data_IF_290164005660
#
_entry.id   IF_290164005660
#
_cell.length_a   1.000
_cell.length_b   1.000
_cell.length_c   1.000
_cell.angle_alpha   90.00
_cell.angle_beta   90.00
_cell.angle_gamma   90.00
#
_symmetry.space_group_name_H-M   'P 1'
#
loop_
_entity.id
_entity.type
_entity.pdbx_description
1 polymer ?
#
# COMPACT_ATOMS: atom_id res chain seq x y z
N UNK A 1 -35.65 -11.32 -23.78
CA UNK A 1 -34.60 -11.82 -24.79
C UNK A 1 -33.12 -11.83 -24.18
N UNK A 2 -32.38 -13.16 -24.43
CA UNK A 2 -31.09 -13.48 -24.10
C UNK A 2 -30.43 -12.74 -25.46
N UNK A 3 -29.28 -11.63 -24.79
CA UNK A 3 -28.40 -11.36 -25.82
C UNK A 3 -27.32 -12.32 -25.52
N UNK A 4 -27.35 -13.48 -26.75
CA UNK A 4 -26.14 -13.86 -27.20
C UNK A 4 -24.97 -13.29 -27.48
N UNK A 5 -24.34 -13.07 -26.49
CA UNK A 5 -22.67 -12.48 -26.60
C UNK A 5 -22.01 -12.88 -27.77
N UNK A 6 -22.36 -12.27 -28.83
CA UNK A 6 -20.86 -13.44 -30.21
C UNK A 6 -19.53 -13.15 -29.66
N UNK A 7 -19.16 -14.11 -29.08
CA UNK A 7 -17.50 -14.49 -29.00
C UNK A 7 -16.92 -14.36 -30.49
N UNK A 8 -16.02 -13.44 -30.98
CA UNK A 8 -15.31 -13.84 -32.04
C UNK A 8 -13.75 -14.31 -31.43
N UNK A 9 -13.54 -15.65 -32.33
CA UNK A 9 -11.82 -15.75 -31.66
C UNK A 9 -10.94 -14.32 -32.56
N UNK A 10 -10.11 -14.48 -31.44
CA UNK A 10 -8.84 -13.49 -31.75
C UNK A 10 -8.55 -13.41 -33.22
N UNK A 11 -8.27 -14.43 -33.89
CA UNK A 11 -7.90 -14.34 -35.27
C UNK A 11 -8.93 -13.63 -36.41
N UNK A 12 -9.95 -13.46 -35.86
CA UNK A 12 -11.05 -12.65 -36.86
C UNK A 12 -10.95 -10.82 -36.15
N UNK A 13 -9.96 -10.52 -35.45
CA UNK A 13 -10.00 -9.23 -35.71
C UNK A 13 -8.72 -8.75 -36.09
N UNK A 14 -7.63 -9.64 -36.50
CA UNK A 14 -6.48 -9.06 -37.07
C UNK A 14 -6.85 -8.07 -38.23
N UNK A 15 -7.47 -7.29 -38.68
CA UNK A 15 -7.89 -6.11 -39.90
C UNK A 15 -7.41 -4.77 -39.54
N UNK A 16 -8.35 -4.39 -38.67
CA UNK A 16 -8.53 -2.94 -37.87
C UNK A 16 -7.12 -3.00 -36.64
N UNK A 17 -6.53 -3.87 -36.09
CA UNK A 17 -5.25 -3.83 -35.07
C UNK A 17 -4.12 -3.34 -34.96
N UNK A 18 -4.06 -2.93 -34.04
CA UNK A 18 -2.92 -1.96 -34.38
C UNK A 18 -1.49 -3.05 -34.32
N UNK A 19 -0.06 -3.73 -34.53
CA UNK A 19 0.71 -4.32 -34.37
C UNK A 19 0.70 -4.95 -33.00
N UNK A 20 1.19 -3.81 -32.61
CA UNK A 20 1.57 -3.77 -31.25
C UNK A 20 0.34 -4.77 -30.19
N UNK A 21 -0.94 -4.06 -30.57
CA UNK A 21 -2.03 -5.14 -29.64
C UNK A 21 -1.75 -6.47 -29.83
N UNK A 22 -1.75 -6.63 -31.18
CA UNK A 22 -1.71 -8.24 -31.77
C UNK A 22 -0.79 -8.99 -31.15
N UNK A 23 0.50 -8.57 -30.96
CA UNK A 23 1.48 -8.89 -29.57
C UNK A 23 0.32 -9.50 -28.00
N UNK A 24 0.30 -8.30 -27.70
CA UNK A 24 -0.78 -8.47 -26.46
C UNK A 24 -2.06 -9.70 -26.77
N UNK A 25 -2.65 -9.70 -27.31
CA UNK A 25 -3.36 -10.70 -27.80
C UNK A 25 -2.82 -11.92 -27.69
N UNK A 26 -1.81 -11.92 -28.40
CA UNK A 26 -0.94 -13.24 -28.30
C UNK A 26 -0.59 -13.53 -26.84
N UNK A 27 -0.13 -12.86 -25.99
CA UNK A 27 -0.07 -13.22 -24.37
C UNK A 27 -1.32 -13.06 -23.85
N UNK A 28 -2.18 -12.76 -24.38
CA UNK A 28 -3.39 -13.00 -23.34
C UNK A 28 -3.81 -14.18 -23.73
N UNK A 29 -4.11 -14.81 -24.86
CA UNK A 29 -4.12 -16.25 -25.04
C UNK A 29 -3.42 -17.53 -24.32
N UNK A 30 -1.93 -16.94 -23.88
CA UNK A 30 -1.59 -17.85 -22.84
C UNK A 30 -1.77 -17.58 -21.24
N UNK A 31 -3.00 -16.94 -20.77
CA UNK A 31 -3.21 -16.89 -19.50
C UNK A 31 -3.63 -18.40 -18.99
N UNK A 32 -3.29 -19.23 -17.94
CA UNK A 32 -3.54 -20.23 -17.87
C UNK A 32 -4.56 -20.38 -16.38
N UNK A 33 -4.58 -18.88 -15.12
CA UNK A 33 -5.41 -18.79 -14.02
C UNK A 33 -6.39 -17.64 -14.45
N UNK A 34 -7.78 -18.42 -14.68
CA UNK A 34 -8.61 -17.42 -14.50
C UNK A 34 -9.13 -17.42 -16.06
N UNK A 35 -10.56 -16.63 -16.16
CA UNK A 35 -11.12 -16.43 -17.54
C UNK A 35 -11.33 -14.50 -17.61
N UNK A 36 -10.55 -14.19 -18.23
CA UNK A 36 -10.51 -12.62 -19.31
C UNK A 36 -11.70 -12.33 -20.31
N UNK A 37 -12.66 -11.59 -19.84
CA UNK A 37 -13.63 -11.40 -21.25
C UNK A 37 -13.19 -10.02 -21.55
N UNK A 38 -12.65 -9.62 -22.68
CA UNK A 38 -12.61 -8.67 -23.08
C UNK A 38 -13.54 -7.77 -24.43
N UNK A 39 -13.92 -6.60 -24.19
CA UNK A 39 -15.05 -5.74 -25.05
C UNK A 39 -13.79 -4.57 -25.49
N UNK A 40 -13.79 -4.93 -27.10
CA UNK A 40 -13.08 -4.34 -27.92
C UNK A 40 -13.48 -2.96 -28.25
N UNK A 41 -12.72 -1.95 -28.76
CA UNK A 41 -13.46 -0.55 -29.34
C UNK A 41 -14.25 -0.68 -30.25
N UNK A 42 -14.28 -1.81 -31.13
CA UNK A 42 -15.56 -1.67 -32.06
C UNK A 42 -16.84 -2.57 -31.56
N UNK A 43 -16.20 -2.91 -30.06
CA UNK A 43 -17.58 -3.44 -29.73
C UNK A 43 -17.60 -4.96 -29.67
N UNK A 44 -16.61 -5.42 -30.62
CA UNK A 44 -16.71 -7.34 -30.49
C UNK A 44 -16.04 -7.34 -28.90
N UNK A 45 -16.38 -8.94 -28.81
CA UNK A 45 -15.88 -9.88 -27.38
C UNK A 45 -15.26 -10.67 -27.64
N UNK A 46 -13.76 -10.88 -27.29
CA UNK A 46 -13.31 -12.52 -26.91
C UNK A 46 -13.28 -12.34 -25.75
N UNK A 47 -12.62 -14.34 -25.39
CA UNK A 47 -12.84 -14.37 -24.34
C UNK A 47 -11.30 -15.24 -23.63
N UNK A 48 -10.54 -14.74 -23.20
CA UNK A 48 -8.86 -15.73 -22.94
C UNK A 48 -8.93 -16.55 -21.56
N UNK A 49 -8.01 -17.51 -21.62
CA UNK A 49 -8.00 -18.31 -20.30
C UNK A 49 -8.55 -20.02 -20.30
N UNK A 50 -8.74 -20.16 -19.21
CA UNK A 50 -9.71 -21.31 -18.82
C UNK A 50 -10.28 -21.20 -17.39
N UNK A 51 -11.77 -21.68 -17.44
CA UNK A 51 -12.33 -21.93 -16.16
C UNK A 51 -12.24 -23.25 -15.01
N UNK A 52 -11.42 -22.99 -14.70
CA UNK A 52 -11.36 -24.57 -13.77
C UNK A 52 -12.00 -24.32 -12.27
N UNK A 53 -13.20 -24.73 -11.68
CA UNK A 53 -13.74 -24.88 -10.51
C UNK A 53 -14.02 -23.32 -10.24
N UNK A 54 -13.43 -22.70 -8.92
CA UNK A 54 -13.74 -21.20 -9.08
C UNK A 54 -12.58 -20.02 -8.88
N UNK A 55 -12.87 -20.63 -10.61
CA UNK A 55 -11.65 -19.23 -11.56
C UNK A 55 -11.70 -18.26 -11.04
N UNK A 56 -11.14 -17.29 -11.51
CA UNK A 56 -10.81 -15.91 -11.53
C UNK A 56 -12.15 -15.39 -12.45
N UNK A 57 -13.20 -14.33 -12.65
CA UNK A 57 -13.45 -13.67 -13.93
C UNK A 57 -13.47 -12.51 -14.03
N UNK A 58 -12.84 -12.10 -14.68
CA UNK A 58 -12.91 -10.40 -14.86
C UNK A 58 -13.14 -10.34 -16.23
N UNK A 59 -13.46 -9.01 -16.97
CA UNK A 59 -13.50 -7.80 -17.49
C UNK A 59 -13.04 -6.71 -18.22
N UNK A 60 -12.58 -6.73 -19.01
CA UNK A 60 -11.97 -5.08 -19.73
C UNK A 60 -12.85 -4.84 -20.89
N UNK A 61 -12.93 -3.55 -20.55
CA UNK A 61 -13.36 -2.88 -21.98
C UNK A 61 -13.08 -2.18 -22.32
N UNK A 62 -12.46 -2.26 -23.15
CA UNK A 62 -11.64 -1.01 -24.31
C UNK A 62 -12.22 0.00 -24.81
N UNK A 63 -12.03 1.59 -24.83
CA UNK A 63 -12.51 2.46 -25.89
C UNK A 63 -11.70 2.72 -26.48
N UNK A 64 -10.38 2.48 -26.66
CA UNK A 64 -9.70 2.70 -27.92
C UNK A 64 -8.44 1.97 -27.42
N UNK A 65 -7.14 1.71 -28.24
CA UNK A 65 -6.10 0.85 -28.66
C UNK A 65 -4.60 1.70 -27.50
N UNK A 66 -5.47 2.61 -26.80
CA UNK A 66 -3.95 3.30 -26.09
C UNK A 66 -3.26 3.14 -25.04
N UNK A 67 -4.48 1.98 -24.29
CA UNK A 67 -4.23 1.40 -23.08
C UNK A 67 -3.14 0.84 -23.14
N UNK A 68 -3.57 -0.46 -24.06
CA UNK A 68 -2.63 -1.39 -24.46
C UNK A 68 -1.31 -1.12 -25.03
N UNK A 69 -0.99 -0.07 -25.61
CA UNK A 69 0.11 0.32 -26.99
C UNK A 69 1.23 0.96 -25.05
N UNK A 70 0.45 1.59 -24.35
CA UNK A 70 1.03 2.07 -23.09
C UNK A 70 1.28 1.14 -22.43
N UNK A 71 0.74 0.01 -21.74
CA UNK A 71 1.23 -1.34 -21.33
C UNK A 71 2.53 -1.71 -21.55
N UNK A 72 2.54 -2.12 -22.85
CA UNK A 72 3.71 -2.69 -23.81
C UNK A 72 4.94 -1.53 -23.72
N UNK A 73 4.30 -0.20 -23.17
CA UNK A 73 5.63 0.46 -22.86
C UNK A 73 6.03 0.97 -21.72
N UNK A 74 5.09 0.65 -21.06
CA UNK A 74 5.90 1.48 -19.56
C UNK A 74 4.92 0.46 -18.39
N UNK A 75 4.55 -0.98 -18.76
CA UNK A 75 4.33 -1.72 -17.93
C UNK A 75 2.61 -0.97 -17.03
N UNK A 76 2.59 -1.72 -15.86
CA UNK A 76 1.50 -1.58 -14.95
C UNK A 76 0.78 0.13 -15.01
N UNK A 77 2.26 0.93 -15.21
CA UNK A 77 2.14 2.56 -14.60
C UNK A 77 1.43 2.59 -16.01
N UNK A 78 1.59 2.33 -17.27
CA UNK A 78 0.86 2.52 -18.72
C UNK A 78 -0.22 2.23 -18.62
N UNK A 79 -0.56 0.62 -18.13
CA UNK A 79 -2.00 0.56 -18.08
C UNK A 79 -2.85 1.11 -16.67
N UNK A 80 -2.33 1.77 -15.91
CA UNK A 80 -3.00 2.33 -15.26
C UNK A 80 -3.40 4.16 -15.19
N UNK A 81 -2.36 4.32 -15.78
CA UNK A 81 -2.82 5.81 -17.02
C UNK A 81 -4.07 5.74 -18.37
N UNK A 82 -3.58 4.33 -18.43
CA UNK A 82 -5.18 4.34 -19.39
C UNK A 82 -6.50 4.40 -18.69
N UNK A 83 -6.59 3.75 -17.85
CA UNK A 83 -7.43 3.46 -16.35
C UNK A 83 -7.98 5.24 -15.93
N UNK A 84 -7.15 6.29 -15.50
CA UNK A 84 -7.00 7.46 -15.24
C UNK A 84 -7.62 8.55 -16.56
N UNK A 85 -7.53 8.20 -17.59
CA UNK A 85 -7.37 9.06 -18.33
C UNK A 85 -9.14 8.45 -19.39
N UNK A 86 -9.86 6.97 -18.49
CA UNK A 86 -10.62 6.90 -18.95
C UNK A 86 -11.00 6.04 -20.18
N UNK A 87 -9.90 5.77 -20.90
CA UNK A 87 -9.56 4.82 -22.15
C UNK A 87 -9.67 3.19 -22.19
N UNK A 88 -10.00 2.57 -20.99
CA UNK A 88 -10.77 1.64 -20.56
C UNK A 88 -11.49 1.10 -18.81
N UNK A 89 -12.35 0.82 -18.93
CA UNK A 89 -13.42 0.45 -18.10
C UNK A 89 -13.40 -1.03 -17.56
N UNK A 90 -13.49 -1.45 -16.33
CA UNK A 90 -13.88 -3.13 -15.52
C UNK A 90 -15.24 -2.78 -14.30
N UNK A 91 -15.55 -3.92 -14.62
CA UNK A 91 -16.94 -4.01 -13.47
C UNK A 91 -16.17 -4.02 -12.22
N UNK A 92 -15.07 -4.93 -12.10
CA UNK A 92 -14.16 -5.07 -10.97
C UNK A 92 -12.61 -5.24 -11.32
N UNK A 93 -12.50 -3.93 -10.78
CA UNK A 93 -10.68 -3.54 -11.28
C UNK A 93 -9.52 -4.63 -10.52
N UNK A 94 -9.96 -4.90 -8.93
CA UNK A 94 -9.46 -5.66 -8.15
C UNK A 94 -9.08 -7.42 -9.20
N UNK A 95 -10.52 -7.85 -9.31
CA UNK A 95 -10.87 -9.39 -9.82
C UNK A 95 -9.86 -8.80 -11.70
N UNK A 96 -9.51 -7.84 -12.24
CA UNK A 96 -8.72 -7.71 -13.29
C UNK A 96 -7.41 -7.58 -13.06
N UNK A 97 -7.05 -7.22 -11.96
CA UNK A 97 -5.29 -6.81 -11.58
C UNK A 97 -4.84 -8.50 -11.13
N UNK A 98 -5.96 -8.97 -9.93
CA UNK A 98 -5.76 -10.27 -9.52
C UNK A 98 -5.27 -11.04 -10.80
N UNK A 99 -6.18 -11.46 -12.07
CA UNK A 99 -6.12 -12.34 -12.77
C UNK A 99 -4.43 -11.65 -13.77
N UNK A 100 -4.00 -10.66 -13.62
CA UNK A 100 -3.30 -10.38 -14.48
C UNK A 100 -1.99 -10.65 -13.42
N UNK A 101 -2.05 -10.83 -12.27
CA UNK A 101 -0.96 -11.11 -11.10
C UNK A 101 -0.69 -12.77 -10.64
N UNK A 102 -2.23 -13.65 -10.62
CA UNK A 102 -1.92 -14.31 -11.19
C UNK A 102 -1.13 -15.27 -12.41
N UNK A 103 -1.17 -14.38 -13.52
CA UNK A 103 -0.73 -15.06 -14.94
C UNK A 103 0.49 -14.20 -15.21
N UNK A 104 1.19 -13.51 -13.86
CA UNK A 104 2.08 -12.86 -14.23
C UNK A 104 3.78 -13.29 -15.10
N UNK A 105 3.85 -14.62 -14.67
CA UNK A 105 4.70 -15.41 -15.81
C UNK A 105 4.81 -14.80 -16.99
N UNK A 106 3.19 -15.50 -18.01
CA UNK A 106 2.90 -15.39 -18.85
C UNK A 106 2.56 -13.90 -19.54
N UNK A 107 2.31 -13.12 -19.05
CA UNK A 107 1.88 -11.39 -19.44
C UNK A 107 3.19 -10.89 -18.62
N UNK A 108 4.81 -11.16 -18.51
CA UNK A 108 5.50 -10.61 -17.89
C UNK A 108 5.97 -9.23 -18.65
N UNK A 109 6.03 -9.10 -19.94
CA UNK A 109 6.23 -8.21 -21.29
C UNK A 109 5.54 -6.92 -20.99
N UNK A 110 3.88 -7.43 -20.74
CA UNK A 110 2.88 -6.59 -20.45
C UNK A 110 2.86 -6.00 -19.19
N UNK A 111 3.47 -6.76 -18.07
CA UNK A 111 3.58 -5.92 -16.37
C UNK A 111 4.64 -5.42 -16.27
N UNK A 112 5.65 -5.35 -16.98
CA UNK A 112 6.89 -4.80 -16.85
C UNK A 112 7.19 -3.42 -17.87
N UNK A 113 6.49 -3.98 -18.90
CA UNK A 113 6.62 -3.33 -20.20
C UNK A 113 8.04 -3.10 -20.82
N UNK A 114 8.53 -1.88 -21.78
CA UNK A 114 9.65 -2.34 -22.50
C UNK A 114 10.96 -1.26 -21.38
N UNK A 115 11.91 -1.85 -21.74
CA UNK A 115 13.36 -1.44 -20.74
C UNK A 115 13.57 0.48 -21.29
N UNK A 116 13.24 0.77 -22.25
CA UNK A 116 13.31 2.70 -21.94
C UNK A 116 12.51 3.24 -21.37
N UNK A 117 10.98 2.57 -21.52
CA UNK A 117 9.83 3.30 -20.36
C UNK A 117 9.97 2.77 -18.84
N UNK A 118 10.87 1.59 -18.14
CA UNK A 118 11.41 1.41 -17.40
C UNK A 118 12.78 2.04 -16.77
N UNK A 119 13.29 2.79 -17.31
CA UNK A 119 14.87 3.70 -17.35
C UNK A 119 14.35 4.92 -17.13
N UNK A 120 13.22 5.37 -17.70
CA UNK A 120 12.27 6.68 -17.62
C UNK A 120 12.33 6.59 -16.00
N UNK A 121 10.86 6.03 -15.88
CA UNK A 121 10.26 5.87 -14.64
C UNK A 121 10.98 5.73 -13.45
N UNK A 122 12.17 5.05 -13.75
CA UNK A 122 13.44 4.60 -12.60
C UNK A 122 14.20 6.08 -12.60
N UNK A 123 15.02 6.65 -13.64
CA UNK A 123 15.93 7.85 -13.31
C UNK A 123 14.37 8.91 -12.39
N UNK A 124 13.58 8.64 -13.00
CA UNK A 124 12.27 9.79 -11.90
C UNK A 124 12.02 9.51 -10.74
N UNK A 125 12.04 8.32 -10.54
CA UNK A 125 11.86 7.87 -9.26
C UNK A 125 13.58 8.20 -8.18
N UNK A 126 14.17 7.94 -8.64
CA UNK A 126 15.80 8.54 -8.16
C UNK A 126 15.42 9.77 -7.59
N UNK A 127 15.00 10.61 -8.96
CA UNK A 127 15.01 12.31 -8.14
C UNK A 127 14.29 12.47 -7.26
N UNK A 128 13.21 11.85 -6.90
CA UNK A 128 12.10 11.52 -5.36
C UNK A 128 12.58 11.04 -4.58
N UNK A 129 14.26 10.61 -4.39
CA UNK A 129 14.66 10.05 -3.10
C UNK A 129 14.65 11.03 -2.26
N UNK A 130 14.10 9.84 -0.63
CA UNK A 130 13.42 10.54 0.73
C UNK A 130 14.89 11.20 1.10
N UNK A 131 15.20 12.02 0.87
CA UNK A 131 16.90 12.39 1.40
C UNK A 131 16.09 13.09 2.45
N UNK A 132 16.49 14.16 3.39
CA UNK A 132 15.80 14.83 4.78
C UNK A 132 14.94 15.90 4.64
N UNK A 133 15.60 16.77 2.99
CA UNK A 133 14.92 17.82 2.83
C UNK A 133 13.43 17.28 1.73
N UNK A 134 13.46 15.92 1.28
CA UNK A 134 12.60 15.34 0.04
C UNK A 134 11.58 14.78 0.92
N UNK A 135 12.19 14.00 1.95
CA UNK A 135 10.99 12.97 3.19
C UNK A 135 10.12 14.13 3.35
N UNK A 136 10.36 14.93 3.77
CA UNK A 136 8.91 16.43 4.12
C UNK A 136 8.05 16.35 3.20
N UNK A 137 8.82 16.99 2.17
CA UNK A 137 8.20 16.98 0.83
C UNK A 137 7.25 15.69 0.10
N UNK A 138 7.87 14.81 -0.08
CA UNK A 138 7.12 13.69 -0.12
C UNK A 138 5.76 13.23 0.53
N UNK A 139 6.34 13.45 2.26
CA UNK A 139 4.97 12.74 3.40
C UNK A 139 3.90 13.99 3.16
N UNK A 140 4.08 15.33 3.01
CA UNK A 140 3.43 16.53 3.01
C UNK A 140 2.46 15.97 1.37
N UNK A 141 3.14 16.26 0.19
CA UNK A 141 2.31 16.04 -0.65
C UNK A 141 0.92 14.86 -0.99
N UNK A 142 1.11 13.81 0.33
CA UNK A 142 0.70 12.55 0.26
C UNK A 142 -0.82 13.13 1.07
N UNK A 143 -0.22 13.67 2.48
CA UNK A 143 -0.98 13.66 3.70
C UNK A 143 -1.78 15.17 3.60
N UNK A 144 -1.47 16.36 3.09
CA UNK A 144 -1.64 17.86 2.65
C UNK A 144 -3.25 16.95 1.47
N UNK A 145 -3.85 16.41 1.35
CA UNK A 145 -4.94 15.81 0.98
C UNK A 145 -5.81 16.56 1.79
N UNK A 146 -5.31 16.51 3.21
CA UNK A 146 -6.26 17.22 4.13
C UNK A 146 -7.06 16.13 4.86
N UNK A 147 -7.37 16.87 6.50
CA UNK A 147 -8.42 15.46 7.17
C UNK A 147 -9.20 15.08 6.61
N UNK A 148 -9.99 16.55 6.08
CA UNK A 148 -11.68 16.54 5.42
C UNK A 148 -11.61 15.33 5.28
N UNK A 149 -10.70 15.17 3.95
CA UNK A 149 -10.42 14.21 2.60
C UNK A 149 -10.72 12.56 3.55
N UNK A 150 -9.43 12.18 4.29
CA UNK A 150 -9.19 10.89 5.09
C UNK A 150 -10.38 10.90 5.60
N UNK A 151 -10.99 11.28 6.38
CA UNK A 151 -12.05 11.21 7.25
C UNK A 151 -13.54 10.58 6.44
N UNK A 152 -13.55 10.93 5.26
CA UNK A 152 -14.39 10.50 4.29
C UNK A 152 -15.02 8.94 4.31
N UNK A 153 -13.39 8.28 4.17
CA UNK A 153 -13.19 7.19 4.08
C UNK A 153 -12.56 6.18 4.56
N UNK A 154 -11.50 6.61 5.73
CA UNK A 154 -11.05 5.66 7.10
C UNK A 154 -12.36 5.87 8.40
N UNK A 155 -11.95 4.75 9.27
CA UNK A 155 -12.45 4.75 10.53
C UNK A 155 -12.71 5.91 11.56
N UNK A 156 -13.82 5.98 12.15
CA UNK A 156 -13.25 7.06 13.11
C UNK A 156 -12.03 6.81 14.13
N UNK A 157 -11.35 5.83 13.97
CA UNK A 157 -10.02 5.46 14.63
C UNK A 157 -8.85 6.59 13.74
N UNK A 158 -8.79 6.79 12.62
CA UNK A 158 -8.01 7.26 11.58
C UNK A 158 -6.55 6.43 11.34
N UNK A 159 -6.72 4.98 11.46
CA UNK A 159 -5.38 4.68 11.23
C UNK A 159 -5.58 4.29 10.26
N UNK A 160 -4.89 4.65 8.76
CA UNK A 160 -4.01 4.75 7.55
C UNK A 160 -3.47 3.66 7.43
N UNK A 161 -3.23 2.60 7.91
CA UNK A 161 -2.65 1.22 7.97
C UNK A 161 -3.61 -0.18 8.34
N UNK A 162 -2.98 -1.13 7.61
CA UNK A 162 -3.64 -2.77 7.92
C UNK A 162 -4.22 -2.56 9.29
N UNK A 163 -5.50 -2.93 9.25
CA UNK A 163 -6.60 -3.40 10.19
C UNK A 163 -6.06 -5.14 10.57
N UNK A 164 -6.45 -5.53 11.60
CA UNK A 164 -6.45 -7.00 11.82
C UNK A 164 -7.74 -7.53 12.19
N UNK A 165 -8.03 -8.25 11.83
CA UNK A 165 -9.37 -8.73 12.11
C UNK A 165 -9.88 -10.07 12.56
N UNK A 166 -8.54 -10.49 13.19
CA UNK A 166 -8.29 -11.96 14.18
C UNK A 166 -9.08 -13.23 13.43
N UNK A 167 -9.37 -13.19 12.08
CA UNK A 167 -9.59 -14.18 11.70
C UNK A 167 -11.25 -14.35 11.49
N UNK A 168 -11.82 -12.86 11.77
CA UNK A 168 -13.19 -12.69 11.51
C UNK A 168 -13.35 -11.43 10.80
N UNK A 169 -13.63 -11.18 9.51
CA UNK A 169 -14.62 -10.45 9.01
C UNK A 169 -15.58 -10.01 9.09
N UNK A 170 -16.83 -10.08 10.65
CA UNK A 170 -17.75 -9.76 10.60
C UNK A 170 -17.65 -8.55 11.99
N UNK A 171 -16.16 -8.50 11.78
CA UNK A 171 -15.88 -7.32 12.92
C UNK A 171 -15.66 -5.76 12.14
N UNK A 172 -15.95 -4.81 12.73
CA UNK A 172 -16.23 -4.33 12.16
C UNK A 172 -14.71 -3.11 11.89
N UNK A 173 -14.24 -2.32 11.19
CA UNK A 173 -12.74 -1.37 10.53
C UNK A 173 -12.42 -1.09 11.81
N UNK A 174 -12.94 -0.23 13.08
CA UNK A 174 -12.51 -0.10 13.98
C UNK A 174 -12.35 -0.70 15.14
N UNK A 175 -13.17 -1.73 15.50
CA UNK A 175 -12.77 -2.92 16.04
C UNK A 175 -11.27 -3.81 15.57
N UNK A 176 -11.35 -3.76 14.32
CA UNK A 176 -9.92 -4.62 13.44
C UNK A 176 -8.77 -3.69 13.97
N UNK A 177 -8.71 -2.30 13.49
CA UNK A 177 -7.88 -1.54 13.68
C UNK A 177 -7.43 -1.38 15.01
N UNK A 178 -8.48 -1.51 16.54
CA UNK A 178 -8.11 -0.93 18.17
C UNK A 178 -7.32 -2.77 18.05
N UNK A 179 -7.66 -3.79 17.85
CA UNK A 179 -6.70 -4.92 17.94
C UNK A 179 -5.37 -5.14 16.97
N UNK A 180 -5.09 -4.21 15.86
CA UNK A 180 -3.72 -4.39 15.57
C UNK A 180 -3.20 -3.14 16.26
N UNK A 181 -3.24 -2.29 16.86
CA UNK A 181 -2.80 -1.33 17.79
C UNK A 181 -2.26 -2.03 19.25
N UNK A 182 -3.94 -2.54 19.85
CA UNK A 182 -3.25 -3.20 20.99
C UNK A 182 -1.87 -4.52 20.95
N UNK A 183 -2.43 -5.19 19.74
CA UNK A 183 -1.33 -6.32 19.55
C UNK A 183 0.00 -5.57 19.32
N UNK A 184 0.25 -4.24 18.61
CA UNK A 184 2.00 -3.72 18.95
C UNK A 184 1.96 -3.24 20.18
N UNK A 185 1.35 -2.90 20.71
CA UNK A 185 1.66 -2.08 22.29
C UNK A 185 2.06 -3.20 23.28
N UNK A 186 1.24 -4.52 23.01
CA UNK A 186 1.52 -5.65 23.88
C UNK A 186 2.77 -6.57 23.29
N UNK A 187 3.39 -6.78 22.20
CA UNK A 187 4.21 -7.41 21.57
C UNK A 187 5.56 -6.19 21.90
N UNK A 188 5.09 -5.12 21.71
CA UNK A 188 6.76 -4.41 22.27
C UNK A 188 6.48 -4.24 23.29
N UNK A 189 5.64 -5.02 24.28
CA UNK A 189 5.85 -5.27 26.15
C UNK A 189 5.56 -3.71 26.81
N UNK A 190 4.70 -3.44 26.46
CA UNK A 190 4.26 -1.67 27.10
C UNK A 190 3.67 -2.15 28.40
N UNK A 191 3.71 -1.36 29.05
CA UNK A 191 3.83 -1.59 30.26
C UNK A 191 3.15 -0.12 31.23
N UNK A 192 2.32 0.09 32.30
CA UNK A 192 2.42 1.21 32.82
C UNK A 192 3.35 1.80 33.59
N UNK A 193 3.15 2.93 33.25
CA UNK A 193 4.10 4.49 33.45
C UNK A 193 5.84 3.74 32.39
N UNK A 194 5.84 2.87 31.47
CA UNK A 194 7.03 3.21 30.43
C UNK A 194 6.71 4.37 29.74
N UNK A 195 7.50 4.69 29.57
CA UNK A 195 8.26 5.76 28.08
C UNK A 195 8.00 4.90 26.78
N UNK A 196 6.98 5.43 26.11
CA UNK A 196 6.72 4.57 24.99
C UNK A 196 7.46 5.83 23.57
N UNK A 197 7.85 5.14 22.73
CA UNK A 197 8.32 6.53 21.56
C UNK A 197 7.59 5.12 19.88
N UNK A 198 6.85 6.21 19.40
CA UNK A 198 6.06 5.68 18.43
C UNK A 198 6.70 6.20 16.85
N UNK A 199 7.72 5.81 16.04
CA UNK A 199 7.67 6.48 14.93
C UNK A 199 7.10 6.88 13.64
N UNK A 200 6.52 7.80 13.53
CA UNK A 200 5.22 7.58 12.43
C UNK A 200 3.73 7.91 13.10
N UNK A 201 3.48 9.15 14.05
CA UNK A 201 2.88 8.52 15.04
C UNK A 201 1.17 8.61 14.19
N UNK A 202 1.55 9.46 13.43
CA UNK A 202 -0.07 9.67 12.48
C UNK A 202 -1.05 10.22 12.97
N UNK A 203 -2.46 9.84 12.84
CA UNK A 203 -3.19 10.41 13.45
C UNK A 203 -3.41 10.37 15.26
N UNK A 204 -2.30 9.81 15.75
CA UNK A 204 -2.55 9.67 17.15
C UNK A 204 -3.24 8.31 17.93
N UNK A 205 -3.89 7.33 16.92
CA UNK A 205 -4.34 6.20 17.49
C UNK A 205 -3.68 5.45 18.42
N UNK A 206 -2.46 5.23 18.51
CA UNK A 206 -1.56 4.42 18.99
C UNK A 206 -1.04 4.94 20.15
N UNK A 207 -1.14 6.49 20.33
CA UNK A 207 -0.77 7.29 21.04
C UNK A 207 -2.22 7.22 22.01
N UNK A 208 -2.85 7.22 21.89
CA UNK A 208 -4.19 7.60 22.74
C UNK A 208 -4.38 5.83 23.35
N UNK A 209 -4.34 5.10 22.70
CA UNK A 209 -4.75 3.73 23.45
C UNK A 209 -3.28 2.94 24.03
N UNK A 210 -2.19 3.59 23.87
CA UNK A 210 -0.88 3.54 24.79
C UNK A 210 -0.77 4.61 26.00
N UNK A 211 -1.77 5.72 25.76
CA UNK A 211 -1.96 6.26 27.15
C UNK A 211 -3.25 5.88 28.01
N UNK A 212 -3.66 5.66 27.59
CA UNK A 212 -5.36 5.53 28.02
C UNK A 212 -5.45 4.13 28.51
N UNK A 213 -5.25 2.89 27.58
CA UNK A 213 -5.37 1.09 27.81
C UNK A 213 -3.87 0.62 28.66
N UNK A 214 -2.84 1.58 28.34
CA UNK A 214 -1.49 0.92 29.02
C UNK A 214 -1.30 1.81 29.75
N UNK A 215 -1.74 2.55 30.14
CA UNK A 215 -1.16 3.94 31.40
C UNK A 215 0.33 3.97 30.94
N UNK A 216 1.16 4.20 29.46
CA UNK A 216 2.39 4.88 29.28
C UNK A 216 2.07 6.07 29.37
N UNK A 217 3.75 6.42 29.14
CA UNK A 217 3.66 7.99 28.44
C UNK A 217 3.88 7.96 27.30
N UNK A 218 3.46 8.50 26.22
CA UNK A 218 3.62 8.34 25.10
C UNK A 218 4.23 9.67 24.16
N UNK A 219 5.33 9.24 23.50
CA UNK A 219 6.09 9.62 22.67
C UNK A 219 6.54 10.06 21.03
N UNK A 220 5.97 10.63 20.67
CA UNK A 220 5.77 10.36 19.09
C UNK A 220 6.59 11.64 17.98
N UNK A 221 6.24 10.99 16.61
CA UNK A 221 7.24 12.20 16.17
C UNK A 221 6.39 11.69 14.31
N UNK A 222 5.96 13.06 13.83
CA UNK A 222 5.47 13.00 12.64
C UNK A 222 6.19 14.01 11.52
N UNK A 223 6.09 13.88 10.40
CA UNK A 223 6.45 14.94 9.03
C UNK A 223 5.33 15.85 8.64
N UNK A 224 3.80 15.61 9.14
CA UNK A 224 2.39 16.19 8.65
C UNK A 224 2.17 17.01 9.87
N UNK A 225 1.64 18.19 9.53
CA UNK A 225 1.01 19.36 10.27
C UNK A 225 -0.06 19.00 10.81
N UNK A 226 -0.87 18.31 9.45
CA UNK A 226 -2.45 17.85 9.49
C UNK A 226 -2.09 16.94 10.70
N UNK A 227 -1.66 15.75 10.23
CA UNK A 227 -1.86 14.57 11.20
C UNK A 227 -1.25 15.53 13.31
N UNK A 228 -0.05 15.86 13.06
CA UNK A 228 0.23 15.90 14.36
C UNK A 228 -1.01 17.57 15.20
N UNK A 229 -1.38 18.10 14.67
CA UNK A 229 -2.72 19.28 15.22
C UNK A 229 -3.57 17.93 15.58
N UNK A 230 -3.78 17.28 14.77
CA UNK A 230 -5.06 15.97 14.97
C UNK A 230 -4.44 15.18 16.26
N UNK A 231 -3.63 14.46 15.88
CA UNK A 231 -3.14 13.59 17.28
C UNK A 231 -2.94 14.45 18.55
N UNK A 232 -2.33 15.65 18.37
CA UNK A 232 -2.12 16.43 19.72
C UNK A 232 -3.26 16.64 20.65
N UNK A 233 -4.65 17.09 19.55
CA UNK A 233 -5.87 17.40 20.04
C UNK A 233 -6.58 16.13 20.89
N UNK A 234 -6.64 15.22 19.94
CA UNK A 234 -6.88 13.78 20.13
C UNK A 234 -6.49 12.91 21.85
N UNK A 235 -5.01 13.44 21.95
CA UNK A 235 -4.05 13.08 23.27
C UNK A 235 -4.23 13.83 24.05
N UNK A 236 -4.35 14.80 23.93
CA UNK A 236 -5.25 16.03 25.28
C UNK A 236 -6.77 15.40 25.63
N UNK A 237 -7.83 15.12 24.77
CA UNK A 237 -8.81 15.14 25.16
C UNK A 237 -9.06 13.71 25.78
N UNK A 238 -7.74 12.86 25.40
CA UNK A 238 -8.58 11.73 26.17
C UNK A 238 -7.95 11.10 27.16
N UNK A 239 -6.44 11.88 27.29
CA UNK A 239 -5.97 11.65 28.90
C UNK A 239 -5.02 12.99 29.60
N UNK A 240 -5.65 14.10 28.99
CA UNK A 240 -4.75 15.39 29.54
C UNK A 240 -3.42 15.49 28.84
N UNK A 241 -2.56 16.26 29.77
CA UNK A 241 -1.41 16.89 29.30
C UNK A 241 0.02 15.62 30.36
N UNK A 242 -0.97 14.98 30.86
CA UNK A 242 0.34 13.71 31.25
C UNK A 242 0.44 12.59 30.52
N UNK A 243 0.25 12.78 29.45
CA UNK A 243 0.26 11.72 28.42
C UNK A 243 1.20 11.58 27.85
N UNK A 244 1.60 12.52 27.17
CA UNK A 244 3.50 12.24 26.88
C UNK A 244 3.31 13.63 26.05
N UNK A 245 3.95 13.62 24.68
CA UNK A 245 4.45 14.79 23.47
C UNK A 245 4.56 14.07 22.17
N UNK A 246 3.96 14.17 21.46
CA UNK A 246 3.98 14.37 20.33
C UNK A 246 4.65 15.39 19.54
N UNK A 247 5.20 15.06 18.22
CA UNK A 247 6.20 16.18 17.58
C UNK A 247 6.51 16.40 16.34
N UNK A 248 6.55 17.84 15.31
CA UNK A 248 7.04 17.30 14.04
C UNK A 248 8.26 17.29 14.22
N UNK A 249 9.10 16.21 13.76
CA UNK A 249 10.54 16.00 14.02
C UNK A 249 10.62 14.83 12.75
N UNK A 250 11.57 14.86 12.27
CA UNK A 250 12.44 13.29 11.74
C UNK A 250 12.67 12.88 12.72
N UNK A 251 12.08 11.19 12.76
CA UNK A 251 12.74 9.92 13.51
C UNK A 251 14.33 9.90 14.01
N UNK A 252 15.18 10.26 12.84
CA UNK A 252 16.49 10.62 12.50
C UNK A 252 17.38 11.73 13.90
N UNK A 253 16.52 12.65 14.10
CA UNK A 253 16.88 13.58 15.01
C UNK A 253 15.97 13.56 16.54
N UNK A 254 15.72 12.24 16.69
CA UNK A 254 15.37 12.13 18.13
C UNK A 254 16.46 11.54 18.90
N UNK A 255 16.46 12.54 19.83
CA UNK A 255 18.07 12.41 20.68
C UNK A 255 17.48 12.00 21.78
N UNK A 256 16.45 12.08 22.76
CA UNK A 256 15.77 12.16 24.24
C UNK A 256 15.18 10.52 24.67
N UNK A 257 15.98 9.67 24.11
CA UNK A 257 16.01 8.28 24.78
C UNK A 257 17.09 7.90 25.74
N UNK A 258 16.70 6.64 25.96
CA UNK A 258 16.23 5.96 25.42
C UNK A 258 14.69 5.55 25.88
N UNK A 259 13.68 4.85 25.52
CA UNK A 259 12.15 4.25 25.46
C UNK A 259 11.96 2.69 26.16
N UNK A 260 11.57 2.84 26.69
CA UNK A 260 10.83 1.25 27.47
C UNK A 260 10.28 0.33 26.35
N UNK A 261 9.92 1.08 24.98
CA UNK A 261 9.14 0.79 23.77
C UNK A 261 9.19 1.58 22.78
N UNK A 262 9.70 0.73 21.36
CA UNK A 262 9.56 1.42 20.11
C UNK A 262 8.38 1.07 19.64
N UNK A 263 7.08 1.70 18.64
CA UNK A 263 6.33 1.07 17.82
C UNK A 263 6.32 1.97 16.39
N UNK A 264 6.77 1.14 15.35
CA UNK A 264 6.59 1.94 14.55
C UNK A 264 5.36 1.16 13.02
N UNK A 265 4.28 1.99 12.47
CA UNK A 265 3.82 0.67 12.06
C UNK A 265 3.45 1.64 10.02
N UNK A 266 3.74 1.17 9.29
CA UNK A 266 4.10 1.19 8.13
C UNK A 266 4.63 2.69 7.88
N UNK A 267 6.02 2.51 8.62
CA UNK A 267 6.75 3.51 7.90
C UNK A 267 7.97 3.42 7.55
N UNK A 268 8.25 2.20 7.45
CA UNK A 268 9.63 2.22 6.52
C UNK A 268 9.38 1.76 5.14
N UNK A 269 8.10 1.92 4.87
CA UNK A 269 8.02 1.88 3.38
C UNK A 269 8.33 3.22 2.98
N UNK A 270 7.47 4.56 3.36
CA UNK A 270 8.74 5.81 2.63
C UNK A 270 9.47 5.58 3.43
N UNK A 271 10.69 5.13 4.36
CA UNK A 271 12.30 5.58 4.13
C UNK A 271 12.77 5.62 3.59
N UNK A 272 12.37 4.57 1.73
CA UNK A 272 13.43 4.27 1.23
C UNK A 272 14.80 3.07 1.55
N UNK A 273 14.70 2.79 0.63
CA UNK A 273 16.39 1.40 0.43
C UNK A 273 17.42 1.88 1.08
N UNK A 274 17.84 2.89 0.69
CA UNK A 274 19.28 3.81 1.02
C UNK A 274 19.25 3.94 2.46
N UNK A 275 18.03 4.18 3.42
CA UNK A 275 17.85 4.91 4.94
C UNK A 275 17.63 4.03 5.98
N UNK A 276 16.96 2.49 5.08
CA UNK A 276 16.96 1.53 6.09
C UNK A 276 18.05 1.31 7.08
N UNK A 277 18.93 1.45 6.77
CA UNK A 277 20.40 0.96 8.16
C UNK A 277 20.28 2.03 9.21
N UNK A 278 20.00 3.43 8.88
CA UNK A 278 19.83 4.64 9.78
C UNK A 278 18.58 4.18 10.36
N UNK A 279 17.46 3.87 9.66
CA UNK A 279 16.00 3.42 10.33
C UNK A 279 16.35 2.88 11.40
N UNK A 280 16.59 1.17 11.25
CA UNK A 280 16.97 0.13 12.19
C UNK A 280 17.91 0.69 13.35
N UNK A 281 19.25 1.35 13.19
CA UNK A 281 19.74 1.78 13.89
C UNK A 281 19.52 2.35 15.08
N UNK A 282 18.70 3.36 14.32
CA UNK A 282 17.74 5.00 15.46
C UNK A 282 16.74 3.78 16.29
N UNK A 283 16.05 2.78 15.64
CA UNK A 283 15.22 1.80 17.13
C UNK A 283 16.34 1.60 17.73
N UNK A 284 17.55 0.61 17.58
CA UNK A 284 18.18 -0.21 18.47
C UNK A 284 18.92 1.15 19.39
N UNK A 285 19.02 2.70 18.84
CA UNK A 285 19.68 3.42 19.34
C UNK A 285 18.53 3.67 20.81
N UNK A 286 17.55 4.08 20.01
CA UNK A 286 16.31 4.59 20.97
C UNK A 286 15.48 3.71 22.24
N UNK A 287 15.79 2.36 22.22
CA UNK A 287 15.34 1.22 23.18
C UNK A 287 16.48 1.02 23.88
N UNK A 288 16.01 1.14 25.28
CA UNK A 288 16.44 0.69 26.71
C UNK A 288 16.69 -0.83 26.29
N UNK A 289 18.51 -1.28 26.81
CA UNK A 289 18.74 -2.67 26.97
C UNK A 289 17.71 -4.35 26.60
N UNK A 290 16.79 -3.85 27.68
CA UNK A 290 15.66 -4.90 28.01
C UNK A 290 13.98 -4.67 26.94
N UNK A 291 14.51 -3.37 26.16
CA UNK A 291 13.20 -2.49 25.76
C UNK A 291 12.58 -3.59 24.52
N UNK A 292 11.86 -3.71 23.88
CA UNK A 292 11.31 -4.19 22.38
C UNK A 292 10.29 -3.49 21.55
N UNK A 293 10.47 -3.46 20.21
CA UNK A 293 10.03 -2.52 19.34
C UNK A 293 8.97 -3.28 18.50
N UNK A 294 8.00 -3.04 18.34
CA UNK A 294 6.78 -3.67 17.32
C UNK A 294 7.14 -2.89 15.91
N UNK A 295 7.13 -3.61 15.37
CA UNK A 295 7.77 -2.68 13.75
C UNK A 295 6.74 -3.42 12.83
N UNK A 296 5.28 -2.63 12.12
CA UNK A 296 4.52 -3.23 11.23
C UNK A 296 5.16 -2.80 9.78
N UNK A 297 5.14 -3.72 8.81
CA UNK A 297 5.62 -3.11 7.50
C UNK A 297 5.02 -3.85 6.22
N UNK A 298 4.76 -3.34 5.47
CA UNK A 298 4.43 -4.18 4.08
C UNK A 298 5.32 -4.75 3.89
N UNK A 299 5.31 -5.80 3.21
CA UNK A 299 6.82 -6.54 2.90
C UNK A 299 6.72 -7.35 0.88
N UNK A 300 7.12 -7.24 0.66
CA UNK A 300 7.07 -7.85 -0.92
C UNK A 300 7.69 -9.29 -0.97
N UNK A 301 6.86 -9.65 -1.62
CA UNK A 301 7.51 -11.52 -1.65
C UNK A 301 9.45 -11.27 -2.06
N UNK A 302 10.74 -11.98 -1.83
CA UNK A 302 11.45 -12.38 -1.90
C UNK A 302 11.91 -12.68 -2.86
N UNK A 303 10.85 -13.71 -3.65
CA UNK A 303 11.54 -13.66 -4.96
C UNK A 303 11.05 -12.45 -6.10
N UNK A 304 10.26 -11.58 -5.74
CA UNK A 304 9.59 -10.93 -6.05
C UNK A 304 10.86 -9.41 -6.11
N UNK A 305 11.46 -9.04 -5.25
CA UNK A 305 12.45 -8.29 -4.47
C UNK A 305 13.54 -7.67 -5.45
N UNK A 306 14.11 -7.94 -6.17
CA UNK A 306 15.38 -8.11 -6.43
C UNK A 306 14.95 -7.30 -7.71
N UNK A 307 13.94 -7.57 -9.12
CA UNK A 307 13.22 -7.29 -9.84
C UNK A 307 12.44 -6.27 -9.32
N UNK A 308 11.44 -6.13 -8.40
CA UNK A 308 11.36 -4.35 -7.67
C UNK A 308 11.84 -3.57 -7.79
N UNK A 309 13.14 -3.75 -7.05
CA UNK A 309 13.83 -2.41 -6.41
C UNK A 309 14.68 -2.05 -8.20
N UNK A 310 14.40 -2.48 -8.62
CA UNK A 310 15.35 -2.32 -10.21
C UNK A 310 14.18 -1.64 -10.97
N UNK A 311 12.97 -1.51 -10.77
CA UNK A 311 11.68 -1.16 -11.47
C UNK A 311 10.85 -0.08 -10.54
N UNK A 312 10.03 0.99 -11.33
CA UNK A 312 9.38 2.03 -10.71
C UNK A 312 7.70 1.32 -11.03
N UNK A 313 6.66 1.20 -10.26
CA UNK A 313 5.64 0.94 -10.11
C UNK A 313 4.88 2.12 -9.96
N UNK A 314 3.12 1.85 -10.45
CA UNK A 314 2.00 2.58 -10.36
C UNK A 314 2.44 3.31 -8.80
N UNK A 315 2.35 2.42 -7.77
CA UNK A 315 2.37 3.15 -6.29
C UNK A 315 3.38 4.03 -6.24
N UNK A 316 4.55 3.56 -6.64
CA UNK A 316 5.82 4.41 -6.72
C UNK A 316 5.95 5.73 -7.16
N UNK A 317 4.81 6.06 -8.33
CA UNK A 317 5.09 6.91 -9.41
C UNK A 317 4.04 8.30 -8.90
N UNK A 318 2.47 7.73 -8.08
CA UNK A 318 1.61 8.35 -8.08
C UNK A 318 1.42 8.69 -6.68
N UNK A 319 1.49 7.89 -6.25
CA UNK A 319 0.65 7.36 -4.29
C UNK A 319 2.00 7.79 -3.33
N UNK A 320 3.28 7.15 -3.38
CA UNK A 320 4.38 6.49 -2.52
C UNK A 320 5.25 7.31 -3.12
N UNK A 321 5.89 8.48 -3.99
CA UNK A 321 7.45 9.05 -4.63
C UNK A 321 8.52 8.86 -2.91
N UNK A 322 9.46 7.96 -3.58
CA UNK A 322 10.82 7.40 -2.85
C UNK A 322 10.38 6.31 -2.50
N UNK A 323 9.17 5.91 -2.41
CA UNK A 323 8.67 4.71 -0.97
C UNK A 323 9.41 3.05 -1.51
N UNK A 324 9.65 2.73 -0.91
CA UNK A 324 10.48 1.35 -1.28
C UNK A 324 10.19 0.15 -0.02
N UNK A 325 9.40 -0.97 -0.52
CA UNK A 325 8.95 -2.29 0.06
C UNK A 325 10.21 -2.86 0.47
N UNK A 326 10.66 -3.35 2.03
CA UNK A 326 11.42 -4.55 2.11
C UNK A 326 10.90 -5.87 1.49
N UNK A 327 11.69 -6.69 1.51
CA UNK A 327 11.36 -8.15 1.45
C UNK A 327 11.97 -8.73 3.24
N UNK A 328 10.97 -10.21 3.38
CA UNK A 328 11.53 -10.59 4.40
C UNK A 328 12.99 -10.88 5.24
N UNK A 329 13.63 -11.27 3.62
CA UNK A 329 15.24 -11.45 4.09
C UNK A 329 15.78 -10.14 4.15
N UNK A 330 15.61 -9.16 3.90
CA UNK A 330 16.36 -7.74 3.61
C UNK A 330 15.55 -7.39 5.16
N UNK A 331 14.63 -7.67 5.76
CA UNK A 331 13.91 -6.84 6.95
C UNK A 331 14.78 -7.40 8.23
N UNK A 332 15.08 -8.77 7.70
CA UNK A 332 15.79 -9.53 8.97
C UNK A 332 17.34 -9.43 8.64
N UNK A 333 18.01 -8.93 7.56
CA UNK A 333 19.18 -8.90 7.57
C UNK A 333 19.43 -7.15 7.76
N UNK A 334 18.68 -6.48 7.78
CA UNK A 334 18.95 -4.74 8.74
C UNK A 334 18.51 -5.03 9.72
N UNK A 335 17.84 -5.75 10.88
CA UNK A 335 17.67 -5.96 11.66
C UNK A 335 18.66 -6.43 12.53
N UNK A 336 19.34 -7.61 11.99
CA UNK A 336 20.40 -8.01 12.63
C UNK A 336 21.74 -6.86 12.32
N UNK A 337 21.94 -6.43 11.15
CA UNK A 337 23.23 -5.38 11.59
C UNK A 337 23.22 -4.30 12.65
N UNK A 338 22.05 -3.89 12.57
CA UNK A 338 21.56 -2.82 14.02
C UNK A 338 21.67 -3.36 15.21
N UNK A 339 22.10 -4.96 15.49
CA UNK A 339 22.24 -5.24 16.82
C UNK A 339 20.62 -5.34 17.31
N UNK A 340 19.92 -5.83 16.32
CA UNK A 340 18.79 -6.31 16.68
C UNK A 340 17.84 -7.41 16.07
N UNK A 341 17.34 -8.74 17.49
CA UNK A 341 16.79 -9.63 16.51
C UNK A 341 15.57 -10.00 16.53
N UNK A 342 14.57 -10.61 15.64
CA UNK A 342 13.18 -10.76 15.34
C UNK A 342 12.56 -11.57 16.99
N UNK A 343 12.08 -11.70 17.77
CA UNK A 343 11.62 -12.40 18.79
C UNK A 343 10.35 -13.00 18.41
N UNK A 344 9.66 -12.41 17.47
CA UNK A 344 8.51 -12.96 17.27
C UNK A 344 8.03 -12.16 15.37
N UNK A 345 7.12 -12.44 15.05
CA UNK A 345 6.55 -12.01 13.29
C UNK A 345 4.88 -12.55 13.33
N UNK A 346 4.25 -11.60 13.07
CA UNK A 346 3.14 -12.07 12.44
C UNK A 346 2.21 -11.52 11.18
N UNK A 347 2.57 -12.31 10.20
CA UNK A 347 1.81 -11.87 8.71
C UNK A 347 0.18 -11.94 8.74
N UNK A 348 -0.06 -11.26 8.45
CA UNK A 348 -2.06 -10.93 7.76
C UNK A 348 -2.40 -9.98 7.08
N UNK A 349 -1.51 -10.31 5.59
CA UNK A 349 -1.66 -9.65 4.59
C UNK A 349 -3.26 -10.00 3.93
N UNK A 350 -3.87 -10.73 3.90
CA UNK A 350 -5.38 -10.78 3.45
C UNK A 350 -6.23 -9.57 4.61
N UNK A 351 -5.83 -9.39 5.78
CA UNK A 351 -6.60 -8.19 6.80
C UNK A 351 -6.38 -6.84 5.90
N UNK A 352 -5.09 -6.79 5.36
CA UNK A 352 -5.05 -6.02 4.17
C UNK A 352 -5.82 -5.50 3.29
N UNK A 353 -6.07 -6.97 2.50
CA UNK A 353 -6.75 -6.74 1.47
C UNK A 353 -8.44 -5.86 1.59
N UNK A 354 -8.76 -7.26 2.65
CA UNK A 354 -10.12 -6.99 3.13
C UNK A 354 -10.35 -4.90 3.66
N UNK A 355 -9.00 -4.57 4.53
CA UNK A 355 -8.97 -3.19 5.06
C UNK A 355 -9.54 -2.30 4.05
N UNK A 356 -8.14 -2.61 2.73
CA UNK A 356 -8.28 -2.10 1.23
C UNK A 356 -9.58 -2.06 0.50
N UNK A 357 -10.54 -3.23 0.89
CA UNK A 357 -11.68 -3.58 0.12
C UNK A 357 -12.66 -2.03 0.54
N UNK A 358 -12.89 -2.13 1.82
CA UNK A 358 -13.39 -1.63 3.05
C UNK A 358 -13.37 -0.41 2.47
N UNK A 359 -11.80 0.37 2.47
CA UNK A 359 -11.52 1.74 2.24
C UNK A 359 -12.31 2.06 0.81
N UNK A 360 -12.12 1.02 -0.40
CA UNK A 360 -12.14 1.76 -1.46
C UNK A 360 -13.82 1.67 -1.78
N UNK A 361 -14.57 0.77 -0.96
CA UNK A 361 -16.22 0.60 -1.31
C UNK A 361 -16.93 2.08 -0.53
N UNK A 362 -16.05 2.54 0.85
CA UNK A 362 -16.12 3.82 1.46
C UNK A 362 -15.91 5.05 0.77
N UNK A 363 -14.62 4.64 0.26
CA UNK A 363 -14.02 6.00 -0.95
C UNK A 363 -15.19 6.75 -1.62
N UNK A 364 -15.70 5.18 -2.71
CA UNK A 364 -16.53 5.59 -3.76
C UNK A 364 -17.86 5.87 -3.42
N UNK A 365 -18.43 5.45 -2.34
CA UNK A 365 -19.78 5.70 -1.66
C UNK A 365 -19.90 7.21 -1.28
N UNK A 366 -18.44 7.98 -1.13
CA UNK A 366 -18.14 9.39 -0.66
C UNK A 366 -17.96 10.51 -2.08
N UNK A 367 -17.77 9.87 -3.03
CA UNK A 367 -17.76 10.51 -4.48
C UNK A 367 -18.32 11.90 -4.49
N UNK A 368 -19.57 12.25 -4.03
CA UNK A 368 -20.05 13.49 -4.13
C UNK A 368 -19.18 14.41 -3.80
N UNK A 369 -18.77 13.87 -1.82
CA UNK A 369 -18.29 14.90 -1.02
C UNK A 369 -16.63 15.28 -1.21
N UNK A 370 -15.72 13.79 -2.26
CA UNK A 370 -14.86 13.96 -2.73
C UNK A 370 -14.57 15.42 -3.82
N UNK A 371 -15.77 15.42 -4.67
CA UNK A 371 -15.60 16.64 -5.59
C UNK A 371 -16.08 17.51 -5.10
N UNK A 372 -16.80 17.65 -3.79
CA UNK A 372 -16.99 19.03 -2.84
C UNK A 372 -15.66 19.40 -2.54
N UNK A 373 -14.90 19.06 -2.14
CA UNK A 373 -13.67 18.81 -1.62
C UNK A 373 -12.62 19.45 -2.28
N UNK A 374 -12.98 19.59 -4.43
CA UNK A 374 -12.29 20.42 -4.87
C UNK A 374 -11.55 19.17 -5.77
N UNK A 375 -11.64 17.79 -5.13
CA UNK A 375 -10.69 16.85 -6.08
C UNK A 375 -11.44 16.66 -7.64
N UNK A 376 -10.76 16.09 -8.20
CA UNK A 376 -11.39 15.91 -10.10
C UNK A 376 -11.76 14.48 -10.54
N UNK A 377 -12.02 14.17 -11.28
CA UNK A 377 -12.93 12.39 -11.37
C UNK A 377 -11.72 11.62 -11.92
N UNK A 378 -9.97 12.67 -12.20
CA UNK A 378 -9.04 12.25 -12.42
C UNK A 378 -8.69 11.60 -11.14
N UNK A 379 -8.59 12.40 -10.32
CA UNK A 379 -8.68 12.02 -9.15
C UNK A 379 -8.65 10.71 -8.38
N UNK A 380 -10.34 10.84 -8.37
CA UNK A 380 -10.99 9.95 -8.39
C UNK A 380 -10.48 8.43 -8.74
N UNK A 381 -9.84 8.59 -10.09
CA UNK A 381 -9.21 7.13 -10.57
C UNK A 381 -8.16 6.70 -10.30
N UNK A 382 -7.48 7.97 -9.85
CA UNK A 382 -6.02 7.20 -9.20
C UNK A 382 -6.24 6.75 -7.97
N UNK A 383 -7.11 7.23 -7.31
CA UNK A 383 -7.40 6.77 -5.82
C UNK A 383 -8.06 5.67 -5.78
N UNK A 384 -9.16 5.22 -6.55
CA UNK A 384 -9.54 3.71 -6.97
C UNK A 384 -8.66 2.94 -7.52
N UNK A 385 -8.19 2.97 -8.45
CA UNK A 385 -6.83 2.27 -9.04
C UNK A 385 -5.87 1.67 -7.98
N UNK A 386 -5.21 2.92 -7.07
CA UNK A 386 -4.41 2.44 -6.58
C UNK A 386 -5.14 1.87 -4.77
N UNK A 387 -5.93 2.20 -4.38
CA UNK A 387 -6.49 0.54 -3.51
C UNK A 387 -6.99 -0.39 -4.00
N UNK A 388 -7.85 -0.33 -5.73
CA UNK A 388 -7.64 -1.81 -6.10
C UNK A 388 -6.02 -2.34 -6.58
N UNK A 389 -5.44 -1.90 -6.64
CA UNK A 389 -4.12 -2.39 -7.45
C UNK A 389 -3.75 -3.17 -5.58
N UNK A 390 -3.31 -2.23 -4.33
CA UNK A 390 -2.78 -3.00 -3.03
C UNK A 390 -3.97 -4.38 -2.84
N UNK A 391 -5.10 -3.90 -3.07
CA UNK A 391 -5.59 -5.13 -2.67
C UNK A 391 -5.52 -6.52 -3.52
N UNK A 392 -5.30 -6.13 -4.39
CA UNK A 392 -4.96 -6.97 -5.61
C UNK A 392 -3.68 -7.95 -5.15
N UNK A 393 -2.94 -7.23 -4.92
CA UNK A 393 -1.35 -7.51 -4.51
C UNK A 393 -1.20 -8.27 -3.27
N UNK A 394 -2.03 -8.02 -2.33
CA UNK A 394 -2.39 -8.21 -0.76
C UNK A 394 -3.45 -9.68 -1.10
N UNK A 395 -4.19 -9.69 -1.74
CA UNK A 395 -4.82 -11.22 -2.40
C UNK A 395 -3.99 -12.42 -2.84
N UNK A 396 -2.88 -12.41 -3.88
CA UNK A 396 -2.42 -12.66 -4.73
C UNK A 396 -1.26 -12.96 -3.91
N UNK A 397 -0.63 -12.24 -2.58
CA UNK A 397 0.16 -12.57 -1.99
C UNK A 397 1.70 -12.31 -2.20
N UNK A 398 1.29 -11.56 -3.56
CA UNK A 398 2.75 -10.65 -4.27
C UNK A 398 2.93 -9.98 -3.04
N UNK A 399 2.68 -9.19 -1.95
CA UNK A 399 3.15 -8.70 -0.99
C UNK A 399 2.13 -8.92 0.52
N UNK A 400 2.75 -8.54 1.38
CA UNK A 400 2.09 -9.21 3.02
C UNK A 400 2.33 -7.83 3.95
N UNK A 401 1.05 -7.62 4.57
CA UNK A 401 1.80 -7.21 6.33
C UNK A 401 2.14 -8.23 7.30
N UNK A 402 3.36 -7.90 7.99
CA UNK A 402 3.99 -8.48 8.78
C UNK A 402 3.82 -7.20 10.47
N UNK A 403 3.74 -7.44 11.28
CA UNK A 403 4.09 -6.74 12.59
C UNK A 403 5.60 -8.14 13.17
N UNK A 404 6.28 -7.46 13.40
CA UNK A 404 7.27 -7.93 13.43
C UNK A 404 8.08 -7.23 14.94
N UNK A 405 8.06 -8.08 16.33
CA UNK A 405 9.25 -7.99 17.65
C UNK A 405 10.36 -8.17 17.83
N UNK A 406 11.01 -6.65 17.62
CA UNK A 406 12.50 -6.65 17.67
C UNK A 406 13.06 -6.69 19.23
N UNK A 407 14.08 -7.05 19.43
CA UNK A 407 14.57 -7.01 20.62
C UNK A 407 16.15 -6.97 20.66
N UNK A 408 17.26 -6.40 21.73
CA UNK A 408 18.47 -6.40 21.62
C UNK A 408 19.18 -7.85 21.48
N UNK A 409 20.28 -7.62 20.78
CA UNK A 409 21.16 -9.01 20.56
C UNK A 409 21.99 -8.56 22.12
#
# INVERSE_FOLDING_TARGET
MSNSTNFVKADALHETMPTSVKRIVGLLEQLQHGVLTVQWPDGQFSQFGQSHGNALHANLKLHNWTPLTQAMKSGDIGFAEGFIAGDWTSSDVTSLLRLFIANRKQIDDLVYGHWLGRLYYRVKHLLKRNTRSNSQKNIQAHYDLGNDFYQLWLDETMNYSSAWFEGNFSRTTSQAQSAKVRRALQMAGVQAGDRVMEIGCGWGALAEMGACDFGATMYGVTLSHEQLAFAQERLHKTSGQAAGQLRLQDYRDIDDGPYDAVCSIEMIEAVGQAYWPEYFATIARLLKPSGKACVQSIVIDDALFERYVLSTDFIQQYIFPGGCLPCPQEFQAQTERAGLKIVDSMSFGLDYAETLRRWRLQFLEQTPKVLQLGFDERFMRIWEFYLCYCEAAFEERNIDVVQYTLAKI
#
